data_IF_781091700468
#
_entry.id   IF_781091700468
#
_cell.length_a   1.000
_cell.length_b   1.000
_cell.length_c   1.000
_cell.angle_alpha   90.00
_cell.angle_beta   90.00
_cell.angle_gamma   90.00
#
_symmetry.space_group_name_H-M   'P 1'
#
loop_
_entity.id
_entity.type
_entity.pdbx_description
1 polymer ?
#
# COMPACT_ATOMS: atom_id res chain seq x y z
N UNK A 1 -16.06 -12.67 30.66
CA UNK A 1 -16.23 -12.35 29.43
C UNK A 1 -17.30 -13.42 29.48
N UNK A 2 -17.91 -13.33 28.46
CA UNK A 2 -19.83 -13.91 28.36
C UNK A 2 -19.39 -15.12 27.27
N UNK A 3 -20.19 -16.25 26.95
CA UNK A 3 -20.23 -17.03 26.00
C UNK A 3 -20.50 -16.25 24.93
N UNK A 4 -21.70 -15.71 24.88
CA UNK A 4 -22.01 -14.34 23.65
C UNK A 4 -20.74 -13.57 22.74
N UNK A 5 -19.77 -13.21 24.29
CA UNK A 5 -18.51 -12.32 23.52
C UNK A 5 -17.55 -13.23 22.93
N UNK A 6 -17.38 -14.54 23.52
CA UNK A 6 -16.95 -15.45 22.85
C UNK A 6 -17.00 -15.96 21.27
N UNK A 7 -18.29 -16.61 21.48
CA UNK A 7 -19.43 -16.44 20.14
C UNK A 7 -18.84 -15.50 18.45
N UNK A 8 -19.07 -14.08 19.34
CA UNK A 8 -18.70 -12.94 18.53
C UNK A 8 -17.20 -13.11 18.03
N UNK A 9 -16.59 -13.09 18.93
CA UNK A 9 -14.98 -12.96 18.06
C UNK A 9 -14.69 -14.67 17.63
N UNK A 10 -15.16 -15.96 17.64
CA UNK A 10 -15.23 -16.96 17.19
C UNK A 10 -15.92 -16.31 15.59
N UNK A 11 -16.99 -16.10 15.37
CA UNK A 11 -17.44 -15.98 14.25
C UNK A 11 -16.72 -14.97 13.27
N UNK A 12 -16.15 -13.56 14.01
CA UNK A 12 -15.55 -12.93 13.59
C UNK A 12 -13.91 -13.40 12.73
N UNK A 13 -13.27 -14.49 13.74
CA UNK A 13 -12.11 -15.02 13.39
C UNK A 13 -12.14 -15.74 12.06
N UNK A 14 -13.31 -16.55 12.10
CA UNK A 14 -13.68 -17.39 10.64
C UNK A 14 -13.94 -16.43 9.61
N UNK A 15 -14.59 -15.73 9.60
CA UNK A 15 -14.90 -14.92 8.79
C UNK A 15 -13.31 -14.47 8.08
N UNK A 16 -12.63 -14.29 8.82
CA UNK A 16 -10.98 -13.66 8.44
C UNK A 16 -10.43 -14.84 8.10
N UNK A 17 -10.81 -16.33 8.78
CA UNK A 17 -10.36 -17.56 7.69
C UNK A 17 -10.64 -18.02 6.66
N UNK A 18 -11.99 -17.34 6.15
CA UNK A 18 -12.38 -17.62 4.78
C UNK A 18 -11.64 -17.54 3.80
N UNK A 19 -11.46 -18.51 2.87
CA UNK A 19 -10.14 -18.69 1.64
C UNK A 19 -11.35 -17.67 0.41
N UNK A 20 -12.36 -17.40 0.16
CA UNK A 20 -12.87 -16.72 -0.36
C UNK A 20 -12.20 -14.91 -0.50
N UNK A 21 -12.47 -14.78 0.89
CA UNK A 21 -12.08 -13.49 1.57
C UNK A 21 -10.72 -13.02 1.39
N UNK A 22 -9.58 -14.27 1.25
CA UNK A 22 -8.12 -14.16 0.64
C UNK A 22 -8.02 -14.04 -0.83
N UNK A 23 -8.68 -14.85 -1.52
CA UNK A 23 -8.38 -15.19 -2.70
C UNK A 23 -9.11 -13.56 -3.25
N UNK A 24 -10.00 -12.80 -3.01
CA UNK A 24 -10.50 -11.72 -3.42
C UNK A 24 -9.22 -10.43 -2.93
N UNK A 25 -8.74 -10.22 -1.91
CA UNK A 25 -7.87 -9.43 -0.68
C UNK A 25 -6.66 -9.46 -2.06
N UNK A 26 -5.94 -11.16 -2.78
CA UNK A 26 -5.06 -11.23 -3.91
C UNK A 26 -5.40 -10.61 -5.26
N UNK A 27 -6.68 -11.01 -5.38
CA UNK A 27 -7.04 -10.61 -7.20
C UNK A 27 -7.34 -9.05 -6.91
N UNK A 28 -7.44 -8.07 -5.95
CA UNK A 28 -7.84 -6.67 -5.87
C UNK A 28 -6.54 -6.68 -6.01
N UNK A 29 -5.35 -7.08 -5.11
CA UNK A 29 -3.95 -6.27 -5.19
C UNK A 29 -3.75 -6.59 -6.77
N UNK A 30 -3.46 -7.82 -7.12
CA UNK A 30 -3.57 -7.73 -8.37
C UNK A 30 -3.93 -7.00 -9.87
N UNK A 31 -5.10 -6.76 -9.23
CA UNK A 31 -5.88 -5.66 -10.13
C UNK A 31 -5.03 -4.04 -10.27
N UNK A 32 -5.25 -4.10 -8.81
CA UNK A 32 -4.68 -2.69 -8.43
C UNK A 32 -3.46 -2.47 -9.31
N UNK A 33 -2.19 -3.82 -9.45
CA UNK A 33 -1.14 -3.63 -9.74
C UNK A 33 -0.90 -3.02 -11.07
N UNK A 34 -2.07 -4.04 -11.89
CA UNK A 34 -2.02 -4.08 -13.45
C UNK A 34 -2.65 -2.52 -13.69
N UNK A 35 -3.53 -2.12 -12.89
CA UNK A 35 -3.60 -0.83 -13.40
C UNK A 35 -2.61 0.11 -12.89
N UNK A 36 -2.27 0.05 -11.98
CA UNK A 36 -0.93 0.88 -11.28
C UNK A 36 0.31 1.04 -12.36
N UNK A 37 0.80 -0.51 -13.28
CA UNK A 37 1.28 -0.91 -14.14
C UNK A 37 1.56 -0.18 -15.45
N UNK A 38 0.20 -0.55 -15.92
CA UNK A 38 -0.50 0.34 -17.07
C UNK A 38 -0.16 1.87 -16.88
N UNK A 39 -0.29 2.77 -15.92
CA UNK A 39 -0.25 4.15 -15.62
C UNK A 39 1.40 4.46 -15.76
N UNK A 40 2.45 3.62 -15.16
CA UNK A 40 3.47 3.35 -15.17
C UNK A 40 3.91 3.40 -16.66
N UNK A 41 3.82 2.58 -17.74
CA UNK A 41 3.67 2.13 -19.16
C UNK A 41 3.52 3.31 -19.85
N UNK A 42 2.26 3.97 -19.48
CA UNK A 42 1.85 5.20 -20.31
C UNK A 42 2.73 6.70 -20.01
N UNK A 43 2.88 6.50 -18.87
CA UNK A 43 3.72 7.84 -18.11
C UNK A 43 5.08 7.86 -18.99
N UNK A 44 5.45 6.36 -18.81
CA UNK A 44 7.25 6.55 -19.75
C UNK A 44 7.08 6.68 -20.90
N UNK A 45 5.86 6.18 -21.93
CA UNK A 45 5.64 6.61 -23.51
C UNK A 45 5.94 7.93 -23.51
N UNK A 46 4.82 8.37 -22.80
CA UNK A 46 4.84 10.18 -22.29
C UNK A 46 5.92 11.09 -22.13
N UNK A 47 7.20 10.61 -21.70
CA UNK A 47 8.38 11.23 -21.03
C UNK A 47 7.45 11.98 -19.87
N UNK A 48 6.17 11.95 -19.36
CA UNK A 48 5.55 12.91 -18.20
C UNK A 48 6.33 11.92 -17.03
N UNK A 49 7.46 12.70 -16.12
CA UNK A 49 7.43 12.88 -14.56
C UNK A 49 6.85 12.52 -14.03
N UNK A 50 5.66 13.20 -13.98
CA UNK A 50 5.05 13.12 -12.49
C UNK A 50 4.01 11.97 -11.94
N UNK A 51 4.07 11.03 -13.15
CA UNK A 51 3.72 9.62 -12.76
C UNK A 51 4.97 8.46 -12.28
N UNK A 52 5.88 8.49 -12.87
CA UNK A 52 7.23 8.13 -12.24
C UNK A 52 7.47 8.44 -10.64
N UNK A 53 7.08 9.66 -10.31
CA UNK A 53 7.02 9.98 -9.29
C UNK A 53 5.88 9.64 -8.46
N UNK A 54 4.77 9.55 -8.86
CA UNK A 54 3.17 9.27 -8.29
C UNK A 54 3.61 7.72 -7.85
N UNK A 55 4.35 7.03 -8.90
CA UNK A 55 4.38 5.23 -8.01
C UNK A 55 5.87 5.22 -7.64
N UNK A 56 6.72 5.80 -7.27
CA UNK A 56 7.57 6.75 -7.00
C UNK A 56 7.39 7.03 -5.07
N UNK A 57 6.59 8.25 -4.93
CA UNK A 57 5.90 8.29 -4.06
C UNK A 57 4.82 7.40 -3.19
N UNK A 58 3.74 7.10 -3.99
CA UNK A 58 3.40 5.60 -3.52
C UNK A 58 3.96 4.19 -3.26
N UNK A 59 5.04 3.96 -3.43
CA UNK A 59 5.86 2.73 -2.94
C UNK A 59 7.07 3.15 -1.81
N UNK A 60 7.12 4.23 -1.92
CA UNK A 60 7.95 5.16 -1.41
C UNK A 60 7.18 5.45 0.09
N UNK A 61 6.18 5.56 0.42
CA UNK A 61 5.88 6.01 1.42
C UNK A 61 6.49 5.90 2.90
N UNK A 62 6.98 4.51 2.59
CA UNK A 62 7.92 4.45 3.85
C UNK A 62 9.38 4.83 3.62
N UNK A 63 9.63 5.06 2.30
CA UNK A 63 10.88 5.84 2.34
C UNK A 63 11.19 7.15 1.97
N UNK A 64 10.11 7.81 1.75
CA UNK A 64 10.08 8.72 1.82
C UNK A 64 10.24 9.60 2.79
N UNK A 65 9.90 8.87 4.09
CA UNK A 65 10.34 9.66 5.47
C UNK A 65 11.81 9.34 5.70
N UNK A 66 12.26 8.34 5.26
CA UNK A 66 14.03 7.99 5.40
C UNK A 66 14.95 8.90 4.67
N UNK A 67 14.23 9.44 3.17
CA UNK A 67 14.50 10.19 2.28
C UNK A 67 14.83 11.81 2.79
N UNK A 68 13.59 12.03 3.56
CA UNK A 68 12.96 13.25 4.24
C UNK A 68 14.13 13.31 5.52
N UNK A 69 14.30 12.43 6.31
CA UNK A 69 15.27 12.55 7.38
C UNK A 69 16.81 12.87 6.78
N UNK A 70 16.98 12.00 5.40
CA UNK A 70 18.78 12.67 5.05
C UNK A 70 18.61 13.66 4.50
N UNK A 71 17.31 14.01 3.25
CA UNK A 71 17.94 14.99 2.92
C UNK A 71 17.70 16.46 4.03
N UNK A 72 17.14 16.64 5.09
CA UNK A 72 16.45 17.49 5.85
C UNK A 72 17.26 17.60 7.21
N UNK A 73 18.47 16.65 7.22
CA UNK A 73 19.44 17.22 8.26
C UNK A 73 20.50 18.05 7.50
N UNK A 74 20.06 19.15 7.15
CA UNK A 74 21.17 19.87 6.71
C UNK A 74 21.10 20.88 8.11
N UNK A 75 22.15 20.41 9.23
CA UNK A 75 22.50 21.20 9.73
C UNK A 75 21.90 22.72 10.31
N UNK A 76 21.53 23.09 11.74
CA UNK A 76 21.41 23.94 12.02
C UNK A 76 22.68 24.39 12.46
N UNK A 77 23.75 25.42 11.99
CA UNK A 77 24.93 26.04 12.26
C UNK A 77 24.79 27.27 12.55
N UNK A 78 23.87 27.81 14.39
CA UNK A 78 23.96 28.84 14.95
C UNK A 78 25.11 28.33 16.07
#
# INVERSE_FOLDING_TARGET
MTEKDIQEVTQFLQWMENPWVMSLFIALTIWALVWKGFALWKAAENGSKPWFVTLLVVNTLGILEIIYIFYFSKKKVH
#
